data_IF_470611283504
#
_entry.id   IF_470611283504
#
_cell.length_a   1.000
_cell.length_b   1.000
_cell.length_c   1.000
_cell.angle_alpha   90.00
_cell.angle_beta   90.00
_cell.angle_gamma   90.00
#
_symmetry.space_group_name_H-M   'P 1'
#
loop_
_entity.id
_entity.type
_entity.pdbx_description
1 polymer ?
#
# COMPACT_ATOMS: atom_id res chain seq x y z
N UNK A 1 -11.91 3.30 -9.21
CA UNK A 1 -12.43 2.31 -10.40
C UNK A 1 -13.33 2.62 -11.36
N UNK A 2 -12.66 2.50 -12.90
CA UNK A 2 -13.58 2.71 -14.04
C UNK A 2 -14.08 4.11 -14.00
N UNK A 3 -12.87 5.42 -13.31
CA UNK A 3 -13.24 6.39 -13.65
C UNK A 3 -14.52 7.35 -12.59
N UNK A 4 -14.81 6.48 -11.36
CA UNK A 4 -15.41 7.24 -10.51
C UNK A 4 -14.63 7.72 -9.21
N UNK A 5 -15.43 8.49 -8.61
CA UNK A 5 -14.73 8.36 -7.27
C UNK A 5 -14.52 7.20 -6.57
N UNK A 6 -13.16 7.24 -5.73
CA UNK A 6 -13.49 6.34 -4.28
C UNK A 6 -12.51 6.73 -3.40
N UNK A 7 -13.02 6.63 -2.46
CA UNK A 7 -13.22 7.47 -0.93
C UNK A 7 -11.77 6.38 0.05
N UNK A 8 -10.67 6.75 0.59
CA UNK A 8 -9.94 6.03 1.00
C UNK A 8 -9.68 6.77 2.66
N UNK A 9 -9.41 5.88 3.65
CA UNK A 9 -9.40 6.53 5.07
C UNK A 9 -8.20 5.77 5.89
N UNK A 10 -6.90 6.59 6.00
CA UNK A 10 -5.83 5.71 7.17
C UNK A 10 -6.57 5.23 8.38
N UNK A 11 -6.13 4.39 8.93
CA UNK A 11 -6.20 4.01 10.08
C UNK A 11 -5.06 3.99 10.74
N UNK A 12 -5.29 4.92 12.28
CA UNK A 12 -4.09 5.54 12.39
C UNK A 12 -3.66 4.98 13.52
N UNK A 13 -4.70 3.46 14.03
CA UNK A 13 -4.40 2.40 15.19
C UNK A 13 -3.99 1.90 14.75
N UNK A 14 -3.97 0.98 13.50
CA UNK A 14 -3.43 -0.34 13.06
C UNK A 14 -2.11 -0.09 12.09
N UNK A 15 -0.74 -0.77 12.56
CA UNK A 15 0.68 -0.73 12.25
C UNK A 15 1.47 -1.94 11.59
N UNK A 16 1.95 -1.38 11.23
CA UNK A 16 3.20 -2.47 10.73
C UNK A 16 4.71 -1.65 10.86
N UNK A 17 5.27 -2.66 11.88
CA UNK A 17 6.43 -2.41 12.32
C UNK A 17 7.05 -3.02 11.56
N UNK A 18 8.44 -2.31 10.72
CA UNK A 18 9.90 -3.20 10.41
C UNK A 18 10.78 -2.66 11.32
N UNK A 19 11.52 -3.77 11.52
CA UNK A 19 12.93 -3.50 12.16
C UNK A 19 13.91 -4.40 11.23
N UNK A 20 15.51 -3.31 10.87
CA UNK A 20 16.39 -4.18 10.11
C UNK A 20 17.18 -4.30 11.28
N UNK A 21 18.11 -5.17 10.89
CA UNK A 21 19.24 -6.30 12.18
C UNK A 21 20.42 -6.55 11.08
N UNK A 22 21.25 -6.69 11.99
CA UNK A 22 22.19 -7.18 11.25
C UNK A 22 22.41 -8.64 10.87
N UNK A 23 23.49 -9.44 10.41
CA UNK A 23 22.86 -10.54 9.87
C UNK A 23 24.04 -11.17 9.46
N UNK A 24 24.59 -12.41 9.34
CA UNK A 24 26.18 -13.29 8.66
C UNK A 24 25.55 -13.17 7.43
N UNK A 25 24.87 -13.60 6.48
CA UNK A 25 24.73 -13.90 5.37
C UNK A 25 24.13 -12.71 4.65
N UNK A 26 24.95 -12.43 3.14
CA UNK A 26 23.96 -11.35 2.38
C UNK A 26 22.22 -11.51 2.13
N UNK A 27 21.43 -10.40 2.57
CA UNK A 27 20.24 -10.79 1.87
C UNK A 27 20.18 -11.00 0.65
N UNK A 28 19.23 -11.78 -0.21
CA UNK A 28 19.03 -12.29 -0.97
C UNK A 28 17.59 -11.93 -1.23
N UNK A 29 17.56 -11.60 -2.68
CA UNK A 29 15.63 -11.66 -2.74
C UNK A 29 15.65 -13.08 -3.78
N UNK A 30 14.38 -13.59 -2.34
CA UNK A 30 13.86 -14.96 -2.63
C UNK A 30 12.79 -15.16 -3.30
N UNK A 31 11.93 -13.94 -3.13
CA UNK A 31 10.71 -13.92 -3.20
C UNK A 31 9.45 -13.16 -4.24
N UNK A 32 9.37 -13.21 -5.35
CA UNK A 32 8.44 -11.81 -5.93
C UNK A 32 7.31 -11.37 -5.17
N UNK A 33 7.46 -10.75 -3.66
CA UNK A 33 6.71 -10.03 -2.58
C UNK A 33 6.80 -8.65 -2.46
N UNK A 34 6.08 -7.77 -1.99
CA UNK A 34 6.22 -6.66 -2.12
C UNK A 34 7.14 -6.31 -1.17
N UNK A 35 7.36 -7.13 0.17
CA UNK A 35 8.44 -6.89 1.22
C UNK A 35 9.68 -6.95 0.74
N UNK A 36 9.98 -8.15 0.33
CA UNK A 36 10.93 -8.33 -0.68
C UNK A 36 11.56 -7.38 -2.02
N UNK A 37 10.58 -6.81 -2.53
CA UNK A 37 10.86 -5.51 -3.44
C UNK A 37 10.93 -4.13 -2.57
N UNK A 38 10.54 -3.80 -1.92
CA UNK A 38 10.59 -2.85 -1.23
C UNK A 38 12.53 -2.66 -0.41
N UNK A 39 12.64 -3.80 0.10
CA UNK A 39 13.86 -3.93 0.47
C UNK A 39 14.88 -3.36 -0.64
N UNK A 40 14.89 -4.53 -1.81
CA UNK A 40 16.20 -4.45 -2.65
C UNK A 40 15.84 -3.03 -3.87
N UNK A 41 14.69 -2.34 -3.81
CA UNK A 41 14.45 -0.96 -4.26
C UNK A 41 15.15 -0.19 -3.91
N UNK A 42 15.29 -0.56 -1.74
CA UNK A 42 15.27 0.64 -1.47
C UNK A 42 17.09 0.79 -1.04
N UNK A 43 17.85 -0.39 -1.36
CA UNK A 43 19.08 -1.05 -1.20
C UNK A 43 20.16 -0.51 -2.82
N UNK A 44 19.23 -0.61 -4.27
CA UNK A 44 19.47 -0.58 -5.24
C UNK A 44 19.63 1.42 -4.78
N UNK A 45 18.32 1.69 -4.83
CA UNK A 45 18.41 3.06 -4.60
C UNK A 45 19.87 3.80 -4.30
N UNK A 46 20.43 3.32 -2.96
CA UNK A 46 20.85 3.71 -2.12
C UNK A 46 22.69 2.76 -2.60
N UNK A 47 22.49 2.22 -3.90
CA UNK A 47 23.42 1.73 -4.39
C UNK A 47 24.04 0.32 -3.37
N UNK A 48 23.64 0.32 -2.23
CA UNK A 48 23.92 -1.02 -2.13
C UNK A 48 24.23 -2.04 -2.71
N UNK A 49 25.22 -3.12 -2.93
CA UNK A 49 25.38 -4.19 -3.89
C UNK A 49 25.09 -5.44 -3.01
N UNK A 50 26.08 -5.23 -1.55
CA UNK A 50 25.62 -6.61 -0.84
C UNK A 50 25.80 -6.00 0.92
N UNK A 51 23.81 -6.15 1.20
CA UNK A 51 23.58 -6.30 2.23
C UNK A 51 23.44 -7.28 3.14
N UNK A 52 23.83 -6.70 4.37
CA UNK A 52 24.23 -8.15 5.55
C UNK A 52 23.44 -7.80 6.52
N UNK A 53 21.90 -7.96 5.98
CA UNK A 53 20.77 -7.24 6.95
C UNK A 53 19.94 -8.56 6.98
N UNK A 54 18.74 -8.69 7.82
CA UNK A 54 17.43 -9.47 8.09
C UNK A 54 15.84 -8.51 8.48
N UNK A 55 15.11 -8.03 7.81
CA UNK A 55 14.22 -7.43 8.04
C UNK A 55 12.80 -8.50 8.85
N UNK A 56 12.80 -7.94 10.44
CA UNK A 56 11.57 -8.49 11.32
C UNK A 56 10.37 -7.14 10.72
N UNK A 57 9.60 -8.08 10.00
CA UNK A 57 8.14 -7.24 10.05
C UNK A 57 6.77 -7.93 11.13
N UNK A 58 6.25 -6.73 12.28
CA UNK A 58 5.46 -6.99 12.74
C UNK A 58 4.10 -6.10 12.32
N UNK A 59 2.78 -6.89 12.07
CA UNK A 59 1.90 -6.14 11.06
C UNK A 59 0.28 -6.30 12.06
N UNK A 60 -0.14 -5.40 12.18
CA UNK A 60 -1.67 -5.62 12.71
C UNK A 60 -2.35 -5.25 11.75
N UNK A 61 -2.30 -5.30 10.49
CA UNK A 61 -2.96 -5.11 9.54
C UNK A 61 -3.17 -6.49 9.09
N UNK A 62 -4.43 -6.81 8.66
CA UNK A 62 -4.90 -8.30 8.25
C UNK A 62 -4.41 -8.34 6.90
N UNK A 63 -3.68 -9.50 6.40
CA UNK A 63 -3.08 -10.09 4.96
C UNK A 63 -4.50 -9.83 4.15
N UNK A 64 -4.79 -9.61 2.81
CA UNK A 64 -5.34 -9.87 1.61
C UNK A 64 -6.95 -9.47 2.31
N UNK A 65 -7.13 -8.37 3.15
CA UNK A 65 -8.74 -8.66 3.51
C UNK A 65 -8.78 -6.79 2.85
N UNK A 66 -7.97 -5.93 1.99
CA UNK A 66 -8.31 -4.82 0.89
C UNK A 66 -8.18 -3.82 2.20
N UNK A 67 -7.34 -4.23 3.25
CA UNK A 67 -6.54 -3.11 4.04
C UNK A 67 -5.11 -2.25 3.35
N UNK A 68 -4.70 -2.35 2.52
CA UNK A 68 -3.57 -2.13 1.94
C UNK A 68 -2.06 -2.61 2.87
N UNK A 69 -2.32 -3.66 3.22
CA UNK A 69 -1.18 -4.36 4.10
C UNK A 69 -0.24 -4.61 3.38
N UNK A 70 -0.17 -4.22 2.16
CA UNK A 70 1.11 -4.38 1.57
C UNK A 70 1.24 -3.17 0.96
N UNK A 71 0.76 -2.09 0.87
CA UNK A 71 1.69 -1.26 1.00
C UNK A 71 2.28 -0.04 2.25
N UNK A 72 1.46 -0.72 3.15
CA UNK A 72 1.67 -0.67 4.92
C UNK A 72 3.47 -1.05 5.18
N UNK A 73 3.26 -2.37 4.09
CA UNK A 73 4.83 -3.58 4.83
C UNK A 73 5.79 -2.77 3.74
N UNK A 74 5.40 -2.42 2.61
CA UNK A 74 6.40 -1.63 2.10
C UNK A 74 6.89 0.01 2.37
N UNK A 75 5.91 0.40 2.89
CA UNK A 75 6.39 1.95 3.65
C UNK A 75 7.85 1.35 4.81
N UNK A 76 6.81 0.79 5.62
CA UNK A 76 7.41 0.01 6.67
C UNK A 76 9.11 -0.25 6.37
N UNK A 77 9.25 -1.10 5.18
CA UNK A 77 10.40 -1.64 5.05
C UNK A 77 11.44 -0.56 4.39
N UNK A 78 10.93 0.36 3.47
CA UNK A 78 11.63 1.45 2.50
C UNK A 78 11.90 2.06 4.19
N UNK A 79 11.31 2.52 4.88
CA UNK A 79 11.63 3.62 6.13
C UNK A 79 12.83 2.87 6.62
N UNK A 80 12.91 1.24 6.97
CA UNK A 80 13.62 0.87 7.99
C UNK A 80 14.74 0.88 7.64
N UNK A 81 14.56 0.64 6.24
CA UNK A 81 16.11 0.57 5.69
C UNK A 81 16.93 1.84 5.37
N UNK A 82 16.41 3.11 4.65
CA UNK A 82 16.93 4.27 5.03
C UNK A 82 17.34 4.67 6.70
N UNK A 83 16.64 4.56 7.61
CA UNK A 83 17.13 4.33 8.90
C UNK A 83 18.16 3.60 9.30
N UNK A 84 18.06 3.03 8.95
CA UNK A 84 19.37 1.86 9.36
C UNK A 84 20.82 2.28 8.69
N UNK A 85 20.52 2.13 7.36
CA UNK A 85 21.95 3.16 6.64
C UNK A 85 22.09 4.76 7.10
N UNK A 86 21.42 5.09 8.07
CA UNK A 86 21.01 6.84 8.46
C UNK A 86 21.18 7.71 6.99
N UNK A 87 20.22 7.21 5.94
CA UNK A 87 20.25 8.06 4.77
C UNK A 87 19.14 8.46 4.72
N UNK A 88 18.83 9.71 4.28
CA UNK A 88 17.68 10.98 4.27
C UNK A 88 16.55 10.33 3.07
N UNK A 89 15.35 9.82 3.65
CA UNK A 89 14.20 9.84 2.87
C UNK A 89 13.45 10.79 2.63
N UNK A 90 13.09 11.31 1.49
CA UNK A 90 12.05 12.23 1.46
C UNK A 90 10.86 11.68 0.84
N UNK A 91 9.93 12.29 0.90
CA UNK A 91 8.16 11.54 0.49
C UNK A 91 8.15 11.82 -1.12
N UNK A 92 8.44 12.30 -2.20
CA UNK A 92 8.93 11.19 -3.37
C UNK A 92 9.88 10.39 -3.67
N UNK A 93 10.79 10.29 -2.95
CA UNK A 93 11.50 8.62 -3.32
C UNK A 93 10.81 7.98 -2.31
N UNK A 94 10.17 8.24 -1.54
CA UNK A 94 9.35 6.87 -0.50
C UNK A 94 8.08 6.60 -1.52
N UNK A 95 7.33 7.61 -2.23
CA UNK A 95 6.26 7.29 -2.87
C UNK A 95 6.96 6.23 -4.50
N UNK A 96 7.91 6.75 -4.86
CA UNK A 96 9.11 6.17 -5.77
C UNK A 96 9.26 4.58 -5.53
N UNK A 97 9.86 4.64 -4.79
CA UNK A 97 9.83 3.07 -3.80
C UNK A 97 8.78 2.15 -3.60
N UNK A 98 7.88 2.58 -3.13
CA UNK A 98 6.62 2.16 -2.96
C UNK A 98 5.77 1.93 -4.01
N UNK A 99 5.36 2.38 -4.92
CA UNK A 99 4.86 2.09 -6.37
C UNK A 99 5.64 1.24 -6.98
N UNK A 100 6.61 1.52 -6.76
CA UNK A 100 7.69 0.41 -7.70
C UNK A 100 7.72 -1.26 -6.69
N UNK A 101 7.86 -1.28 -5.40
CA UNK A 101 7.26 -2.73 -4.71
C UNK A 101 6.03 -2.76 -5.33
N UNK A 102 5.24 -2.08 -5.40
CA UNK A 102 3.86 -3.18 -5.28
C UNK A 102 3.52 -3.36 -6.55
N UNK A 103 4.50 -2.29 -7.79
CA UNK A 103 3.84 -3.07 -9.41
C UNK A 103 4.64 -4.54 -9.09
N UNK A 104 4.92 -4.96 -8.49
CA UNK A 104 5.37 -6.43 -8.55
C UNK A 104 4.37 -7.58 -8.04
N UNK A 105 3.81 -6.97 -6.53
CA UNK A 105 2.30 -7.57 -6.35
C UNK A 105 1.13 -7.12 -7.17
N UNK A 106 0.61 -6.33 -8.00
CA UNK A 106 -0.29 -5.74 -8.49
C UNK A 106 0.17 -5.17 -9.53
N UNK A 107 0.02 -5.78 -11.07
CA UNK A 107 0.24 -5.70 -12.40
C UNK A 107 -0.40 -4.36 -12.88
N UNK A 108 -0.71 -3.35 -12.35
CA UNK A 108 -1.21 -2.23 -12.20
C UNK A 108 -1.66 -1.29 -11.20
N UNK A 109 -0.86 -1.13 -10.30
CA UNK A 109 -1.23 -0.54 -8.75
C UNK A 109 -1.61 1.11 -9.02
N UNK A 110 -3.04 0.89 -8.36
CA UNK A 110 -3.46 2.52 -8.69
C UNK A 110 -2.61 3.21 -7.64
N UNK A 111 -1.79 3.29 -6.38
CA UNK A 111 -1.16 3.95 -6.15
C UNK A 111 -2.13 4.75 -4.40
N UNK A 112 -3.30 3.70 -4.73
CA UNK A 112 -4.30 4.30 -3.57
C UNK A 112 -4.05 4.29 -2.14
N UNK A 113 -3.39 2.76 -2.18
CA UNK A 113 -3.53 2.36 -0.92
C UNK A 113 -2.16 3.33 -0.47
N UNK A 114 -1.09 3.27 -1.07
CA UNK A 114 0.39 4.11 -0.78
C UNK A 114 -0.28 5.48 -0.54
N UNK A 115 -0.76 6.13 -0.94
CA UNK A 115 -1.14 6.96 -1.12
C UNK A 115 -2.00 7.63 0.45
N UNK A 116 -2.99 6.64 0.97
CA UNK A 116 -3.39 6.71 1.79
C UNK A 116 -2.88 6.55 3.31
N UNK A 117 -1.75 5.46 2.95
CA UNK A 117 -0.91 4.98 3.88
C UNK A 117 0.13 6.27 4.25
N UNK A 118 0.28 6.87 3.22
CA UNK A 118 0.89 8.21 3.66
C UNK A 118 0.31 9.60 3.96
N UNK A 119 -1.24 9.50 3.69
CA UNK A 119 -1.84 10.71 4.54
C UNK A 119 -2.41 10.45 6.04
N UNK A 120 -2.43 12.08 6.10
CA UNK A 120 -2.90 11.95 7.65
C UNK A 120 -4.30 12.32 7.36
N UNK A 121 -5.12 12.05 6.77
CA UNK A 121 -6.58 12.56 6.59
C UNK A 121 -7.25 11.67 5.69
N UNK A 122 -8.80 11.30 5.37
CA UNK A 122 -9.57 10.73 4.38
C UNK A 122 -8.80 11.08 2.43
N UNK A 123 -8.88 10.65 1.49
CA UNK A 123 -8.34 10.88 0.71
C UNK A 123 -9.60 10.62 -0.47
N UNK A 124 -10.11 11.63 -1.05
CA UNK A 124 -10.91 11.32 -2.63
C UNK A 124 -10.18 10.92 -3.81
N UNK A 125 -10.03 9.90 -3.96
CA UNK A 125 -9.44 9.24 -5.59
C UNK A 125 -10.42 9.36 -6.54
N UNK A 126 -9.63 9.63 -7.54
CA UNK A 126 -10.20 9.51 -8.98
C UNK A 126 -9.41 9.42 -9.95
N UNK A 127 -9.19 8.11 -10.59
CA UNK A 127 -7.87 7.44 -11.50
C UNK A 127 -8.09 8.30 -13.05
N UNK A 128 -6.74 8.41 -13.22
CA UNK A 128 -6.07 9.17 -14.17
C UNK A 128 -6.63 10.69 -14.10
N UNK A 129 -7.08 11.16 -12.68
CA UNK A 129 -7.23 12.79 -12.56
C UNK A 129 -6.53 12.91 -11.17
N UNK A 130 -6.58 12.32 -10.06
CA UNK A 130 -5.58 12.73 -8.97
C UNK A 130 -5.90 11.88 -7.53
N UNK A 131 -5.72 12.35 -6.62
CA UNK A 131 -5.79 12.43 -5.18
C UNK A 131 -6.66 13.76 -4.41
N UNK A 132 -7.37 13.48 -3.71
CA UNK A 132 -7.41 15.00 -3.41
C UNK A 132 -8.18 14.67 -1.21
N UNK A 133 -7.79 15.68 -0.34
CA UNK A 133 -8.06 15.70 0.66
C UNK A 133 -9.67 15.41 0.84
N UNK A 134 -9.79 15.05 1.76
CA UNK A 134 -11.31 14.91 2.17
C UNK A 134 -11.83 15.07 3.55
N UNK A 135 -12.22 16.15 3.71
CA UNK A 135 -12.75 16.43 4.80
C UNK A 135 -13.91 15.64 5.66
N UNK A 136 -14.14 14.87 6.40
CA UNK A 136 -15.52 14.11 6.50
C UNK A 136 -16.25 15.17 7.50
N UNK A 137 -17.20 15.47 7.02
CA UNK A 137 -17.96 16.37 8.19
C UNK A 137 -19.07 15.82 9.30
N UNK A 138 -18.50 14.68 9.47
CA UNK A 138 -19.53 13.66 10.04
C UNK A 138 -18.49 13.41 11.38
N UNK A 139 -19.12 12.87 12.32
CA UNK A 139 -18.74 12.30 13.64
C UNK A 139 -19.87 11.15 13.80
N UNK A 140 -18.66 10.40 13.19
CA UNK A 140 -18.73 8.57 12.83
C UNK A 140 -18.07 7.73 13.65
N UNK A 141 -17.95 6.54 14.17
CA UNK A 141 -17.04 5.30 14.53
C UNK A 141 -17.32 4.27 13.30
N UNK A 142 -16.07 4.36 12.78
CA UNK A 142 -15.89 3.53 12.03
C UNK A 142 -16.11 1.90 12.37
N UNK A 143 -16.78 1.10 12.10
CA UNK A 143 -16.54 -0.21 13.01
C UNK A 143 -16.12 -1.10 11.78
N UNK A 144 -15.20 -2.23 11.69
CA UNK A 144 -14.19 -3.03 11.13
C UNK A 144 -14.88 -4.43 11.21
N UNK A 145 -15.47 -5.05 10.13
CA UNK A 145 -15.41 -6.67 10.37
C UNK A 145 -14.96 -7.02 9.26
N UNK A 146 -14.02 -7.91 10.27
CA UNK A 146 -13.40 -9.12 8.89
C UNK A 146 -13.93 -10.61 8.88
N UNK A 147 -14.41 -10.98 7.71
CA UNK A 147 -15.31 -12.07 7.00
C UNK A 147 -14.11 -13.22 7.35
N UNK A 148 -13.06 -12.87 7.52
CA UNK A 148 -12.13 -14.27 7.62
C UNK A 148 -11.84 -14.95 6.18
N UNK A 149 -12.24 -14.48 5.37
CA UNK A 149 -12.21 -14.71 3.81
C UNK A 149 -10.89 -14.01 3.03
N UNK A 150 -10.05 -14.44 2.16
CA UNK A 150 -9.33 -14.12 1.84
C UNK A 150 -9.92 -12.74 0.20
N UNK A 151 -9.33 -11.97 0.24
CA UNK A 151 -10.23 -11.11 -1.02
C UNK A 151 -9.08 -11.51 -1.68
N UNK A 152 -9.87 -11.11 -3.66
CA UNK A 152 -9.22 -10.90 -4.61
C UNK A 152 -9.60 -10.30 -5.34
N UNK A 153 -9.24 -9.17 -5.30
CA UNK A 153 -9.56 -7.90 -6.08
C UNK A 153 -9.59 -8.25 -7.76
N UNK A 154 -8.80 -8.68 -8.55
CA UNK A 154 -8.81 -8.56 -9.74
C UNK A 154 -10.47 -9.87 -10.29
N UNK A 155 -10.95 -10.61 -9.17
CA UNK A 155 -12.26 -11.47 -9.06
C UNK A 155 -13.26 -10.99 -9.51
N UNK A 156 -13.00 -10.03 -8.45
CA UNK A 156 -14.33 -8.68 -7.99
C UNK A 156 -14.34 -7.71 -8.94
N UNK A 157 -13.42 -7.60 -9.42
CA UNK A 157 -13.53 -6.54 -10.43
C UNK A 157 -14.13 -7.51 -11.66
N UNK A 158 -13.42 -8.40 -12.38
CA UNK A 158 -13.96 -8.87 -13.02
C UNK A 158 -15.78 -9.23 -12.94
N UNK A 159 -15.88 -9.65 -11.90
CA UNK A 159 -17.49 -9.99 -11.29
C UNK A 159 -18.66 -8.80 -11.70
N UNK A 160 -17.71 -7.21 -11.50
CA UNK A 160 -18.40 -6.36 -11.53
C UNK A 160 -18.33 -5.88 -12.66
N UNK A 161 -17.48 -6.12 -14.20
CA UNK A 161 -17.44 -5.77 -15.53
C UNK A 161 -18.44 -7.15 -16.48
N UNK A 162 -18.43 -8.28 -15.60
CA UNK A 162 -19.45 -9.12 -16.05
C UNK A 162 -20.91 -8.97 -15.98
N UNK A 163 -21.05 -7.75 -15.17
CA UNK A 163 -22.77 -7.48 -14.57
C UNK A 163 -22.97 -6.22 -15.43
N UNK A 164 -22.19 -5.48 -16.41
CA UNK A 164 -21.90 -4.50 -17.55
C UNK A 164 -22.39 -3.33 -17.31
N UNK A 165 -22.89 -2.27 -17.75
CA UNK A 165 -23.17 -0.83 -17.63
C UNK A 165 -23.98 -0.51 -16.60
N UNK A 166 -25.43 -1.46 -16.56
CA UNK A 166 -25.97 -1.05 -15.57
C UNK A 166 -25.41 -0.70 -14.12
N UNK A 167 -24.71 -1.65 -13.80
CA UNK A 167 -23.92 -1.67 -12.38
C UNK A 167 -23.03 -0.61 -11.95
N UNK A 168 -22.75 0.07 -13.32
CA UNK A 168 -21.84 1.43 -13.50
C UNK A 168 -22.65 2.87 -12.82
N UNK A 169 -23.43 2.52 -13.24
CA UNK A 169 -24.83 3.82 -12.38
C UNK A 169 -24.84 4.25 -11.07
N UNK A 170 -24.75 2.79 -10.41
CA UNK A 170 -24.49 2.41 -9.00
C UNK A 170 -23.19 3.29 -8.19
N UNK A 171 -22.38 3.41 -9.15
CA UNK A 171 -20.69 4.29 -8.77
C UNK A 171 -20.97 5.20 -9.15
N UNK A 172 -21.79 6.05 -10.14
CA UNK A 172 -22.14 7.52 -10.48
C UNK A 172 -23.33 8.03 -9.22
N UNK A 173 -24.24 7.21 -8.36
CA UNK A 173 -25.02 7.62 -7.55
C UNK A 173 -23.90 8.11 -6.20
N UNK A 174 -22.96 7.07 -5.72
CA UNK A 174 -22.51 6.88 -4.43
C UNK A 174 -21.31 8.27 -4.63
N UNK A 175 -20.86 8.38 -5.99
CA UNK A 175 -19.78 9.73 -6.05
C UNK A 175 -20.59 10.77 -5.60
N UNK A 176 -21.76 11.38 -5.61
CA UNK A 176 -22.70 12.42 -5.63
C UNK A 176 -22.20 13.02 -3.93
#
# INVERSE_FOLDING_TARGET
VYGYPAIALPLHHIEVICQIVPADSPWILFEDDTLSMAVFASLEHLGIREARIRCRIQSMVPEKRGMGSSAAVSIAAIRAVFDYYQEELDDETLEILVNRAETIAHMNPSGLDAKTCLSDQAIKFIRNVGFYPLELGIKASLVIADTGIHGNTREAIQKVEARGPEVLSHFHEIGK
#
